data_IF_346023936796
#
_entry.id   IF_346023936796
#
_cell.length_a   1.000
_cell.length_b   1.000
_cell.length_c   1.000
_cell.angle_alpha   90.00
_cell.angle_beta   90.00
_cell.angle_gamma   90.00
#
_symmetry.space_group_name_H-M   'P 1'
#
loop_
_entity.id
_entity.type
_entity.pdbx_description
1 polymer ?
#
# COMPACT_ATOMS: atom_id res chain seq x y z
N UNK A 1 23.15 1.72 1.60
CA UNK A 1 21.96 1.89 2.19
C UNK A 1 20.99 0.96 1.50
N UNK A 2 20.07 -0.21 2.42
CA UNK A 2 19.60 -0.94 1.54
C UNK A 2 18.34 -0.36 1.04
N UNK A 3 18.40 -0.34 -0.36
CA UNK A 3 17.01 0.03 -1.03
C UNK A 3 15.55 -0.34 -0.23
N UNK A 4 15.04 0.99 0.16
CA UNK A 4 13.97 0.25 1.18
C UNK A 4 12.76 -0.46 0.24
N UNK A 5 12.56 -0.63 -0.73
CA UNK A 5 11.55 -1.19 -1.73
C UNK A 5 11.99 -2.60 -1.74
N UNK A 6 13.66 -3.14 -1.38
CA UNK A 6 13.74 -4.75 -1.36
C UNK A 6 13.48 -5.35 -0.04
N UNK A 7 13.93 -4.20 0.92
CA UNK A 7 13.22 -4.65 2.43
C UNK A 7 11.95 -4.51 2.58
N UNK A 8 11.18 -4.27 2.25
CA UNK A 8 9.58 -4.12 1.97
C UNK A 8 9.19 -4.96 1.34
N UNK A 9 9.55 -5.69 -0.19
CA UNK A 9 9.27 -6.68 -1.01
C UNK A 9 9.07 -8.00 0.25
N UNK A 10 10.26 -8.07 0.82
CA UNK A 10 10.74 -9.68 1.25
C UNK A 10 9.71 -9.60 3.02
N UNK A 11 9.22 -8.55 3.23
CA UNK A 11 8.52 -8.28 4.07
C UNK A 11 7.30 -8.16 4.60
N UNK A 12 6.54 -8.02 3.17
CA UNK A 12 4.85 -7.86 2.68
C UNK A 12 4.59 -8.87 1.70
N UNK A 13 5.29 -9.31 0.36
CA UNK A 13 4.68 -10.14 -0.39
C UNK A 13 4.32 -11.52 -0.07
N UNK A 14 3.04 -11.87 -0.37
CA UNK A 14 2.66 -13.43 0.46
C UNK A 14 2.48 -13.34 1.99
N UNK A 15 2.53 -12.11 2.93
CA UNK A 15 2.39 -12.34 4.32
C UNK A 15 0.39 -12.51 3.92
N UNK A 16 0.15 -12.51 5.28
CA UNK A 16 -1.44 -12.72 5.16
C UNK A 16 -1.60 -11.16 5.69
N UNK A 17 -3.21 -10.47 5.93
CA UNK A 17 -3.48 -9.97 6.86
C UNK A 17 -2.98 -9.73 8.35
N UNK A 18 -2.75 -10.74 8.76
CA UNK A 18 -2.81 -11.07 10.29
C UNK A 18 -1.24 -10.80 10.65
N UNK A 19 -0.23 -11.62 9.44
CA UNK A 19 1.12 -11.42 9.80
C UNK A 19 1.33 -9.42 9.68
N UNK A 20 0.70 -8.89 8.41
CA UNK A 20 1.06 -7.65 8.42
C UNK A 20 0.35 -6.83 9.74
N UNK A 21 -0.83 -7.26 9.97
CA UNK A 21 -0.95 -5.98 11.37
C UNK A 21 0.09 -6.49 12.63
N UNK A 22 0.24 -7.84 12.45
CA UNK A 22 1.74 -8.22 14.00
C UNK A 22 3.28 -7.69 13.42
N UNK A 23 3.29 -6.95 12.33
CA UNK A 23 4.65 -6.68 12.15
C UNK A 23 4.23 -4.67 12.14
N UNK A 24 3.58 -4.11 11.35
CA UNK A 24 2.68 -2.98 11.26
C UNK A 24 2.15 -1.99 12.18
N UNK A 25 1.17 -2.84 12.72
CA UNK A 25 0.41 -2.71 13.59
C UNK A 25 -1.48 -2.38 12.86
N UNK A 26 -1.95 -2.36 13.96
CA UNK A 26 -3.52 -2.23 13.19
C UNK A 26 -3.40 -0.57 12.13
N UNK A 27 -2.83 0.54 12.67
CA UNK A 27 -3.09 1.11 11.49
C UNK A 27 -4.32 1.58 11.75
N UNK A 28 -4.33 2.68 9.80
CA UNK A 28 -5.72 2.87 10.03
C UNK A 28 -6.87 2.29 8.82
N UNK A 29 -7.03 0.40 9.03
CA UNK A 29 -7.44 -0.42 8.41
C UNK A 29 -8.84 -1.06 8.40
N UNK A 30 -9.42 -1.33 7.29
CA UNK A 30 -10.53 -1.98 7.49
C UNK A 30 -10.09 -3.51 7.44
N UNK A 31 -10.26 -4.42 8.45
CA UNK A 31 -10.02 -5.79 7.70
C UNK A 31 -10.90 -6.76 6.60
N UNK A 32 -12.17 -6.72 7.00
CA UNK A 32 -12.78 -6.42 5.63
C UNK A 32 -12.25 -6.31 4.28
N UNK A 33 -11.09 -5.22 3.90
CA UNK A 33 -11.37 -4.41 2.73
C UNK A 33 -9.64 -5.32 2.45
N UNK A 34 -9.64 -5.22 0.92
CA UNK A 34 -8.74 -5.67 0.05
C UNK A 34 -7.32 -4.78 -0.17
N UNK A 35 -7.46 -3.53 0.04
CA UNK A 35 -6.51 -2.65 0.25
C UNK A 35 -6.15 -1.50 1.84
N UNK A 36 -5.01 -1.63 2.13
CA UNK A 36 -4.86 -0.96 3.11
C UNK A 36 -3.46 0.28 3.10
N UNK A 37 -3.79 0.81 3.58
CA UNK A 37 -2.66 2.02 3.80
C UNK A 37 -2.50 2.69 5.19
N UNK A 38 -0.91 3.10 5.38
CA UNK A 38 -0.17 2.71 6.38
C UNK A 38 1.04 3.96 6.35
N UNK A 39 0.48 4.93 7.43
CA UNK A 39 1.27 6.30 7.48
C UNK A 39 2.45 5.97 8.00
N UNK A 40 3.71 5.67 7.59
CA UNK A 40 4.71 5.19 7.58
C UNK A 40 6.02 6.13 7.76
N UNK A 41 5.27 7.72 7.51
CA UNK A 41 6.08 8.91 7.52
C UNK A 41 5.78 9.91 7.44
N UNK A 42 5.85 11.14 7.73
CA UNK A 42 5.38 12.52 8.01
C UNK A 42 7.10 13.60 8.42
N UNK A 43 7.14 14.19 7.29
CA UNK A 43 8.07 15.51 7.54
C UNK A 43 7.85 16.77 8.33
N UNK A 44 8.10 17.95 8.34
CA UNK A 44 8.33 18.75 9.24
C UNK A 44 7.10 19.72 8.55
N UNK A 45 7.62 19.48 7.28
CA UNK A 45 6.92 20.42 6.12
C UNK A 45 5.38 19.81 5.99
N UNK A 46 5.10 18.70 6.25
CA UNK A 46 3.82 18.19 6.22
C UNK A 46 3.77 17.19 5.07
N UNK A 47 4.78 16.42 4.72
CA UNK A 47 4.39 15.50 3.59
C UNK A 47 4.39 14.42 4.40
N UNK A 48 3.14 13.94 3.97
CA UNK A 48 2.98 12.10 4.34
C UNK A 48 3.57 11.04 3.32
N UNK A 49 4.15 10.39 4.02
CA UNK A 49 4.48 8.97 2.82
C UNK A 49 3.89 7.66 3.41
N UNK A 50 2.68 7.73 2.99
CA UNK A 50 1.61 6.24 2.95
C UNK A 50 2.83 5.11 2.06
N UNK A 51 2.43 4.41 2.71
CA UNK A 51 2.56 2.55 1.95
C UNK A 51 1.83 1.84 1.86
N UNK A 52 0.79 1.41 0.89
CA UNK A 52 -0.43 0.81 0.72
C UNK A 52 0.03 -0.28 -0.05
N UNK A 53 -1.04 -1.55 0.25
CA UNK A 53 -0.93 -2.87 0.41
C UNK A 53 -2.07 -3.27 -0.42
N UNK A 54 -1.93 -3.94 -1.20
CA UNK A 54 -2.80 -4.94 -1.90
C UNK A 54 -3.01 -6.24 -1.59
N UNK A 55 -4.16 -7.06 -1.38
CA UNK A 55 -4.43 -8.13 -0.74
C UNK A 55 -5.43 -8.95 -1.97
N UNK A 56 -4.88 -10.44 -2.11
CA UNK A 56 -5.85 -11.18 -3.04
C UNK A 56 -5.80 -12.69 -2.28
N UNK A 57 -7.28 -12.95 -2.10
CA UNK A 57 -7.35 -14.40 -1.02
C UNK A 57 -6.99 -13.84 0.74
N UNK A 58 -6.46 -13.13 1.17
CA UNK A 58 -6.39 -12.72 2.45
C UNK A 58 -4.32 -12.97 2.14
N UNK A 59 -3.56 -12.53 1.28
CA UNK A 59 -2.38 -12.50 0.92
C UNK A 59 -1.96 -11.20 0.11
N UNK A 60 -1.03 -10.95 0.40
CA UNK A 60 -0.44 -9.61 0.18
C UNK A 60 0.34 -9.71 -1.38
N UNK A 61 -0.17 -9.20 -2.42
CA UNK A 61 -0.25 -9.33 -3.38
C UNK A 61 0.82 -8.34 -4.21
N UNK A 62 0.56 -6.76 -3.98
CA UNK A 62 1.38 -5.27 -4.23
C UNK A 62 1.41 -4.87 -3.20
N UNK A 63 2.73 -4.24 -3.44
CA UNK A 63 2.49 -2.74 -2.66
C UNK A 63 3.52 -1.42 -3.51
N UNK A 64 2.68 -0.44 -2.87
CA UNK A 64 3.66 0.88 -3.33
C UNK A 64 3.50 1.94 -2.41
N UNK A 65 4.24 3.00 -2.00
CA UNK A 65 4.76 3.47 -1.50
C UNK A 65 4.36 4.90 -1.95
N UNK A 66 3.64 6.04 -1.40
CA UNK A 66 3.39 7.36 -1.71
C UNK A 66 3.70 8.50 -0.93
N UNK A 67 4.78 9.24 -1.31
CA UNK A 67 4.62 10.49 -0.75
C UNK A 67 3.62 11.53 -1.39
N UNK A 68 3.22 12.79 -0.45
CA UNK A 68 2.38 13.62 -0.68
C UNK A 68 1.79 14.82 -0.02
N UNK A 69 0.94 15.34 -0.31
CA UNK A 69 0.95 17.12 1.14
C UNK A 69 -0.62 16.82 0.67
N UNK A 70 -1.60 17.12 1.81
CA UNK A 70 -2.73 17.21 1.52
C UNK A 70 -3.18 15.94 1.97
N UNK A 71 -4.35 15.32 0.64
CA UNK A 71 -5.06 14.07 0.44
C UNK A 71 -4.63 13.04 -0.62
N UNK A 72 -4.64 12.16 0.30
CA UNK A 72 -4.46 11.47 -0.78
C UNK A 72 -5.29 10.60 -2.02
N UNK A 73 -5.44 10.77 -3.30
CA UNK A 73 -5.69 10.29 -4.62
C UNK A 73 -5.72 8.97 -4.45
N UNK A 74 -6.12 7.88 -4.36
CA UNK A 74 -5.79 6.17 -4.77
C UNK A 74 -6.89 6.31 -5.96
N UNK A 75 -7.59 6.97 -6.53
CA UNK A 75 -8.30 6.75 -7.67
C UNK A 75 -8.16 6.43 -9.28
N UNK A 76 -6.93 7.02 -9.40
CA UNK A 76 -6.13 7.03 -10.35
C UNK A 76 -5.42 6.09 -11.18
N UNK A 77 -5.47 4.99 -10.24
CA UNK A 77 -4.68 3.53 -10.65
C UNK A 77 -5.88 2.94 -11.44
N UNK A 78 -7.09 2.49 -10.91
CA UNK A 78 -7.85 1.76 -11.02
C UNK A 78 -8.49 1.79 -12.25
N UNK A 79 -8.55 2.77 -12.89
CA UNK A 79 -9.10 3.37 -13.94
C UNK A 79 -7.96 2.92 -15.30
N UNK A 80 -6.27 3.31 -14.92
CA UNK A 80 -5.69 2.79 -15.72
C UNK A 80 -5.56 1.19 -16.09
N UNK A 81 -6.12 0.49 -15.78
CA UNK A 81 -6.21 -1.28 -16.05
C UNK A 81 -6.96 -1.18 -16.82
N UNK A 82 -7.92 -0.71 -16.69
CA UNK A 82 -9.73 -0.86 -17.29
C UNK A 82 -9.23 -0.42 -18.70
N UNK A 83 -8.62 0.99 -19.54
CA UNK A 83 -8.26 1.45 -20.22
C UNK A 83 -7.43 0.43 -21.65
N UNK A 84 -6.59 -0.78 -20.70
CA UNK A 84 -5.46 -1.37 -21.33
C UNK A 84 -6.35 -2.43 -21.96
N UNK A 85 -8.26 -2.85 -21.53
CA UNK A 85 -8.65 -3.99 -22.05
C UNK A 85 -9.77 -4.01 -22.66
N UNK A 86 -9.67 -2.35 -23.36
CA UNK A 86 -10.67 -2.00 -24.39
C UNK A 86 -10.46 -1.60 -25.59
N UNK A 87 -9.23 -2.18 -26.36
CA UNK A 87 -8.66 -2.04 -27.15
C UNK A 87 -9.02 -3.62 -27.79
N UNK A 88 -10.23 -3.89 -28.70
CA UNK A 88 -10.43 -5.20 -29.13
C UNK A 88 -11.35 -4.27 -30.22
#
# INVERSE_FOLDING_TARGET
MKNKNLAYNDSIIGKTKKEIIEEFGHGFNFYPDDSWNYEIGKTWWGMKTTLIIDFEKNKATKFKIKSYYGKLNLNNEKNAKNRSNTKL
#
